data_IF_674883953991
#
_entry.id   IF_674883953991
#
_cell.length_a   1.000
_cell.length_b   1.000
_cell.length_c   1.000
_cell.angle_alpha   90.00
_cell.angle_beta   90.00
_cell.angle_gamma   90.00
#
_symmetry.space_group_name_H-M   'P 1'
#
loop_
_entity.id
_entity.type
_entity.pdbx_description
1 polymer ?
#
# COMPACT_ATOMS: atom_id res chain seq x y z
N UNK A 1 29.36 50.22 -34.70
CA UNK A 1 29.56 49.20 -33.90
C UNK A 1 28.99 50.00 -32.34
N UNK A 2 27.86 49.55 -32.17
CA UNK A 2 27.04 50.29 -30.85
C UNK A 2 25.61 49.83 -31.44
N UNK A 3 24.97 48.69 -30.06
CA UNK A 3 23.62 48.90 -29.52
C UNK A 3 23.41 47.11 -29.28
N UNK A 4 24.07 46.21 -28.68
CA UNK A 4 23.39 45.24 -28.03
C UNK A 4 23.48 45.85 -25.94
N UNK A 5 22.60 46.74 -25.74
CA UNK A 5 22.69 47.19 -24.31
C UNK A 5 20.87 47.58 -24.10
N UNK A 6 20.26 46.23 -24.33
CA UNK A 6 18.80 46.07 -24.03
C UNK A 6 18.91 44.91 -22.94
N UNK A 7 18.64 44.89 -21.67
CA UNK A 7 17.93 45.12 -20.66
C UNK A 7 18.01 43.25 -20.38
N UNK A 8 18.82 42.80 -19.73
CA UNK A 8 19.12 41.99 -18.52
C UNK A 8 17.97 41.60 -17.72
N UNK A 9 17.22 42.82 -17.80
CA UNK A 9 16.02 42.75 -16.41
C UNK A 9 14.92 42.15 -16.68
N UNK A 10 14.76 42.06 -18.46
CA UNK A 10 13.36 41.70 -18.75
C UNK A 10 13.52 40.67 -18.56
N UNK A 11 14.39 39.36 -18.70
CA UNK A 11 14.50 37.84 -18.67
C UNK A 11 14.36 37.27 -16.95
N UNK A 12 13.84 38.20 -15.70
CA UNK A 12 13.79 37.43 -14.91
C UNK A 12 11.96 37.91 -14.65
N UNK A 13 10.71 38.55 -15.39
CA UNK A 13 9.70 38.35 -15.25
C UNK A 13 9.03 37.36 -15.93
N UNK A 14 9.21 36.29 -16.18
CA UNK A 14 9.10 35.04 -16.88
C UNK A 14 9.37 33.54 -16.07
N UNK A 15 9.72 33.72 -14.64
CA UNK A 15 9.21 32.53 -13.65
C UNK A 15 8.24 32.99 -12.87
N UNK A 16 7.10 32.88 -13.97
CA UNK A 16 5.95 32.50 -13.11
C UNK A 16 5.99 30.94 -12.54
N UNK A 17 6.28 31.18 -11.71
CA UNK A 17 6.40 29.98 -10.66
C UNK A 17 5.07 28.79 -10.98
N UNK A 18 5.19 27.64 -12.22
CA UNK A 18 4.36 26.74 -11.57
C UNK A 18 4.50 26.24 -10.39
N UNK A 19 3.72 26.75 -9.38
CA UNK A 19 3.56 25.89 -8.46
C UNK A 19 3.06 24.51 -8.62
N UNK A 20 3.85 23.34 -8.99
CA UNK A 20 2.74 21.72 -9.03
C UNK A 20 1.76 21.82 -7.90
N UNK A 21 0.75 22.26 -7.93
CA UNK A 21 -0.26 22.39 -6.93
C UNK A 21 -0.41 20.35 -6.92
N UNK A 22 -0.25 20.34 -5.59
CA UNK A 22 -0.58 18.56 -4.85
C UNK A 22 -2.00 18.47 -4.96
N UNK A 23 -2.46 17.70 -5.79
CA UNK A 23 -3.93 16.80 -5.68
C UNK A 23 -4.53 16.89 -4.28
N UNK A 24 -5.90 17.15 -4.37
CA UNK A 24 -5.94 17.06 -2.47
C UNK A 24 -6.55 15.52 -3.16
N UNK A 25 -7.35 15.72 -1.20
CA UNK A 25 -7.84 14.33 -1.45
C UNK A 25 -9.18 14.35 -1.79
N UNK A 26 -9.84 15.13 -2.15
CA UNK A 26 -11.10 14.96 -2.61
C UNK A 26 -10.79 14.61 -3.82
N UNK A 27 -9.81 15.27 -4.62
CA UNK A 27 -9.74 15.08 -6.15
C UNK A 27 -9.50 13.69 -6.39
N UNK A 28 -8.47 13.22 -5.46
CA UNK A 28 -8.02 11.73 -5.49
C UNK A 28 -9.31 10.79 -5.40
N UNK A 29 -10.48 11.04 -4.37
CA UNK A 29 -11.56 10.48 -4.12
C UNK A 29 -12.71 10.53 -5.11
N UNK A 30 -12.78 11.62 -5.37
CA UNK A 30 -13.58 11.94 -6.70
C UNK A 30 -12.81 11.48 -8.49
N UNK A 31 -11.71 11.01 -8.44
CA UNK A 31 -11.62 10.76 -9.66
C UNK A 31 -11.67 9.32 -10.27
N UNK A 32 -11.75 8.91 -11.25
CA UNK A 32 -11.46 7.03 -12.03
C UNK A 32 -10.58 7.67 -12.73
N UNK A 33 -9.67 6.54 -12.69
CA UNK A 33 -8.69 6.19 -13.76
C UNK A 33 -8.65 4.51 -13.79
N UNK A 34 -7.88 3.92 -15.09
CA UNK A 34 -7.18 2.54 -14.64
C UNK A 34 -5.39 2.79 -15.33
N UNK A 35 -4.79 1.77 -14.30
CA UNK A 35 -3.30 2.05 -14.94
C UNK A 35 -3.00 0.91 -15.12
N UNK A 36 -1.70 0.16 -15.85
CA UNK A 36 -1.34 -0.94 -15.92
C UNK A 36 0.22 -0.59 -16.16
N UNK A 37 0.82 -1.10 -15.00
CA UNK A 37 2.51 -1.05 -14.42
C UNK A 37 2.85 -2.32 -14.98
N UNK A 38 3.76 -2.26 -15.82
CA UNK A 38 4.73 -3.35 -16.12
C UNK A 38 5.94 -3.17 -16.13
N UNK A 39 6.66 -4.56 -15.06
CA UNK A 39 7.96 -4.24 -15.65
C UNK A 39 8.65 -5.59 -15.56
N UNK A 40 9.77 -5.56 -15.88
CA UNK A 40 10.88 -7.33 -15.86
C UNK A 40 10.89 -7.68 -14.46
N UNK A 41 11.14 -8.39 -14.31
CA UNK A 41 11.56 -9.35 -12.85
C UNK A 41 13.17 -9.65 -12.68
N UNK A 42 13.97 -8.60 -11.89
CA UNK A 42 15.27 -8.88 -11.81
C UNK A 42 15.94 -10.38 -11.25
N UNK A 43 14.82 -11.04 -10.40
CA UNK A 43 15.32 -12.27 -10.06
C UNK A 43 14.51 -13.47 -10.72
N UNK A 44 14.54 -12.55 -12.60
CA UNK A 44 14.19 -13.98 -13.25
C UNK A 44 15.11 -13.63 -14.55
N UNK A 45 16.47 -12.88 -14.64
CA UNK A 45 17.10 -12.16 -15.54
C UNK A 45 16.12 -11.36 -16.49
N UNK A 46 15.06 -10.67 -15.90
CA UNK A 46 14.01 -10.00 -16.83
C UNK A 46 13.29 -10.94 -17.79
N UNK A 47 13.16 -12.43 -17.90
CA UNK A 47 12.33 -13.32 -18.71
C UNK A 47 10.77 -13.32 -18.12
N UNK A 48 10.31 -13.16 -16.70
CA UNK A 48 9.14 -12.75 -16.17
C UNK A 48 9.20 -11.75 -16.25
N UNK A 49 7.65 -11.25 -16.43
CA UNK A 49 7.16 -9.47 -15.97
C UNK A 49 6.12 -9.92 -15.51
N UNK A 50 6.53 -9.09 -14.26
CA UNK A 50 4.94 -8.55 -13.37
C UNK A 50 4.54 -7.41 -14.03
N UNK A 51 3.49 -7.51 -13.40
CA UNK A 51 2.42 -6.66 -14.48
C UNK A 51 1.07 -6.16 -12.74
N UNK A 52 0.92 -5.17 -12.60
CA UNK A 52 0.27 -3.98 -11.07
C UNK A 52 -0.66 -3.44 -12.20
N UNK A 53 -2.04 -3.72 -12.05
CA UNK A 53 -3.16 -2.86 -12.58
C UNK A 53 -4.51 -2.49 -11.63
N UNK A 54 -4.03 -0.99 -11.11
CA UNK A 54 -5.26 -0.20 -10.41
C UNK A 54 -6.12 0.12 -10.92
N UNK A 55 -7.21 -0.31 -10.63
CA UNK A 55 -8.23 0.56 -11.05
C UNK A 55 -9.12 0.95 -10.14
N UNK A 56 -9.61 2.49 -10.55
CA UNK A 56 -10.16 3.07 -9.24
C UNK A 56 -11.59 3.79 -9.90
N UNK A 57 -12.54 4.24 -9.14
CA UNK A 57 -13.66 4.37 -9.82
C UNK A 57 -14.76 5.09 -8.25
N UNK A 58 -14.46 6.49 -7.91
CA UNK A 58 -14.66 6.89 -6.61
C UNK A 58 -14.58 6.36 -5.68
N UNK A 59 -15.56 5.37 -4.83
CA UNK A 59 -15.23 4.74 -3.91
C UNK A 59 -14.28 3.30 -3.72
N UNK A 60 -14.06 2.94 -5.09
CA UNK A 60 -13.84 1.73 -4.96
C UNK A 60 -12.62 1.40 -5.65
N UNK A 61 -12.13 0.96 -5.35
CA UNK A 61 -10.05 0.57 -5.74
C UNK A 61 -9.65 -0.86 -5.93
N UNK A 62 -9.82 -1.24 -7.04
CA UNK A 62 -9.37 -2.77 -7.52
C UNK A 62 -8.09 -2.85 -8.04
N UNK A 63 -7.29 -3.87 -7.39
CA UNK A 63 -5.63 -3.85 -7.62
C UNK A 63 -5.94 -5.27 -7.86
N UNK A 64 -4.88 -5.63 -8.73
CA UNK A 64 -4.83 -6.91 -9.65
C UNK A 64 -3.13 -6.97 -9.77
N UNK A 65 -2.60 -8.12 -9.33
CA UNK A 65 -1.53 -8.14 -9.41
C UNK A 65 -1.29 -9.66 -10.32
N UNK A 66 -0.61 -9.26 -11.08
CA UNK A 66 -0.07 -10.89 -11.90
C UNK A 66 1.72 -11.06 -12.31
N UNK A 67 2.14 -12.34 -11.29
CA UNK A 67 3.54 -12.66 -11.82
C UNK A 67 3.66 -13.95 -12.26
N UNK A 68 4.41 -13.99 -13.19
CA UNK A 68 5.24 -15.17 -13.82
C UNK A 68 4.06 -16.10 -14.70
N UNK A 69 2.73 -15.36 -15.36
CA UNK A 69 1.31 -15.56 -16.06
C UNK A 69 0.64 -16.32 -15.07
N UNK A 70 0.81 -17.21 -14.13
CA UNK A 70 0.29 -18.30 -13.32
C UNK A 70 -0.05 -17.22 -11.62
N UNK A 71 0.78 -16.69 -11.18
CA UNK A 71 -0.01 -16.14 -9.71
C UNK A 71 -0.46 -15.23 -10.37
N UNK A 72 -1.49 -15.40 -9.96
CA UNK A 72 -2.81 -13.65 -9.92
C UNK A 72 -3.69 -13.53 -8.86
N UNK A 73 -3.27 -12.28 -8.68
CA UNK A 73 -4.16 -11.88 -7.20
C UNK A 73 -4.79 -10.75 -7.63
N UNK A 74 -6.51 -10.58 -7.24
CA UNK A 74 -7.13 -9.46 -7.32
C UNK A 74 -7.89 -9.55 -5.79
N UNK A 75 -7.59 -7.68 -5.59
CA UNK A 75 -8.48 -7.53 -4.31
C UNK A 75 -9.32 -6.35 -4.84
N UNK A 76 -10.54 -5.85 -3.74
CA UNK A 76 -11.11 -4.44 -3.98
C UNK A 76 -11.73 -4.14 -2.98
N UNK A 77 -11.67 -3.01 -2.78
CA UNK A 77 -11.76 -2.39 -1.43
C UNK A 77 -12.43 -1.08 -1.72
N UNK A 78 -13.57 -1.01 -0.98
CA UNK A 78 -14.65 0.27 -0.86
C UNK A 78 -14.25 1.06 0.34
N UNK A 79 -13.52 2.12 0.14
CA UNK A 79 -12.94 2.83 1.15
C UNK A 79 -14.14 3.63 1.61
N UNK A 80 -15.24 3.90 1.51
CA UNK A 80 -16.44 4.75 1.57
C UNK A 80 -17.00 3.90 2.52
N UNK A 81 -16.97 2.37 2.67
CA UNK A 81 -17.96 1.35 3.40
C UNK A 81 -17.38 1.33 4.78
N UNK A 82 -18.16 0.78 5.65
CA UNK A 82 -17.78 0.23 7.18
C UNK A 82 -18.63 -1.00 6.83
N UNK A 83 -17.85 -1.91 7.44
CA UNK A 83 -16.51 -2.16 8.19
C UNK A 83 -15.63 -2.16 7.49
N UNK A 84 -14.55 -2.05 7.97
CA UNK A 84 -13.24 -2.13 7.31
C UNK A 84 -12.89 -3.38 6.37
N UNK A 85 -12.97 -3.60 5.20
CA UNK A 85 -12.79 -4.71 5.22
C UNK A 85 -12.17 -4.89 3.11
N UNK A 86 -11.67 -5.96 2.96
CA UNK A 86 -10.68 -6.10 1.84
C UNK A 86 -11.68 -7.62 1.08
N UNK A 87 -12.16 -7.21 -0.04
CA UNK A 87 -12.89 -8.44 -1.12
C UNK A 87 -11.74 -9.26 -1.90
N UNK A 88 -11.64 -9.97 -1.56
CA UNK A 88 -9.97 -11.04 -2.10
C UNK A 88 -10.87 -11.77 -3.19
N UNK A 89 -9.72 -12.50 -4.03
CA UNK A 89 -9.83 -13.36 -5.13
C UNK A 89 -10.57 -12.73 -6.63
N UNK A 90 -10.38 -13.28 -7.46
CA UNK A 90 -10.93 -12.95 -9.32
C UNK A 90 -12.81 -12.39 -8.78
N UNK A 91 -13.05 -13.64 -8.74
CA UNK A 91 -14.50 -13.54 -8.06
C UNK A 91 -15.68 -12.75 -6.86
N UNK A 92 -14.15 -11.72 -5.90
CA UNK A 92 -14.38 -11.14 -5.17
C UNK A 92 -15.23 -12.03 -4.03
N UNK A 93 -15.57 -13.35 -3.66
CA UNK A 93 -15.87 -14.36 -3.37
C UNK A 93 -15.61 -14.17 -1.37
N UNK A 94 -14.44 -13.56 -1.23
CA UNK A 94 -14.03 -13.78 -0.06
C UNK A 94 -13.77 -12.32 0.45
N UNK A 95 -14.79 -12.21 1.66
CA UNK A 95 -14.59 -11.08 2.32
C UNK A 95 -13.73 -10.93 3.51
N UNK A 96 -12.92 -10.64 3.98
CA UNK A 96 -12.13 -10.17 5.10
C UNK A 96 -12.23 -9.13 5.41
N UNK A 97 -12.85 -8.86 7.21
CA UNK A 97 -13.29 -7.78 7.24
C UNK A 97 -11.77 -7.81 8.62
N UNK A 98 -12.16 -6.02 9.13
CA UNK A 98 -11.08 -6.15 10.13
C UNK A 98 -11.53 -5.83 11.57
N UNK A 99 -11.70 -6.68 12.66
CA UNK A 99 -11.60 -6.00 13.76
C UNK A 99 -10.42 -5.76 14.89
N UNK A 100 -9.13 -5.91 14.47
CA UNK A 100 -8.40 -5.09 15.23
C UNK A 100 -7.42 -4.38 14.27
N UNK A 101 -6.09 -3.97 15.09
CA UNK A 101 -4.73 -3.15 14.57
C UNK A 101 -4.21 -4.53 14.23
N UNK A 102 -3.32 -4.58 13.01
CA UNK A 102 -2.85 -5.61 12.83
C UNK A 102 -1.01 -4.98 13.01
N UNK A 103 -0.26 -5.72 13.59
CA UNK A 103 -0.72 -7.53 12.92
C UNK A 103 -1.56 -7.86 14.29
N UNK A 104 -2.56 -9.08 14.16
CA UNK A 104 -3.43 -9.57 15.15
C UNK A 104 -3.85 -11.40 14.64
N UNK A 105 -3.27 -11.72 15.89
CA UNK A 105 -3.71 -13.31 15.62
C UNK A 105 -4.31 -13.82 15.08
N UNK A 106 -5.83 -12.93 15.75
CA UNK A 106 -7.31 -13.34 15.60
C UNK A 106 -7.67 -13.09 13.63
N UNK A 107 -6.91 -12.50 13.28
CA UNK A 107 -7.59 -11.86 11.55
C UNK A 107 -6.04 -12.41 10.76
N UNK A 108 -5.34 -13.25 10.73
CA UNK A 108 -4.20 -13.44 9.82
C UNK A 108 -4.67 -13.09 8.27
N UNK A 109 -5.33 -14.06 8.28
CA UNK A 109 -5.73 -13.27 6.32
C UNK A 109 -6.01 -11.71 6.19
N UNK A 110 -6.61 -11.03 6.79
CA UNK A 110 -6.74 -9.70 6.51
C UNK A 110 -5.51 -8.96 6.60
N UNK A 111 -4.86 -8.87 7.64
CA UNK A 111 -3.29 -8.62 7.93
C UNK A 111 -2.00 -8.99 6.73
N UNK A 112 -2.38 -9.89 6.45
CA UNK A 112 -1.80 -10.72 5.18
C UNK A 112 -1.73 -10.03 3.92
N UNK A 113 -3.35 -10.14 4.13
CA UNK A 113 -3.49 -9.08 2.71
C UNK A 113 -3.62 -7.78 2.72
N UNK A 114 -3.77 -6.77 3.55
CA UNK A 114 -2.91 -6.00 3.82
C UNK A 114 -1.71 -5.33 3.97
N UNK A 115 -0.69 -6.44 4.14
CA UNK A 115 0.87 -5.83 4.08
C UNK A 115 1.16 -6.56 2.63
N UNK A 116 0.13 -7.16 1.75
CA UNK A 116 0.64 -7.89 0.34
C UNK A 116 0.30 -6.69 -0.36
N UNK A 117 -1.11 -5.88 -0.46
CA UNK A 117 -1.21 -5.26 -1.10
C UNK A 117 -0.46 -3.81 -1.28
N UNK A 118 0.05 -3.11 0.26
CA UNK A 118 1.04 -2.40 0.18
C UNK A 118 2.43 -2.68 -0.20
N UNK A 119 3.05 -4.03 -0.01
CA UNK A 119 3.94 -3.80 -0.87
C UNK A 119 4.14 -4.19 -2.31
N UNK A 120 2.88 -4.68 -2.77
CA UNK A 120 2.57 -4.35 -4.63
C UNK A 120 2.16 -3.21 -4.88
N UNK A 121 1.31 -2.23 -4.12
CA UNK A 121 1.14 -1.30 -4.95
C UNK A 121 3.01 0.14 -4.41
N UNK A 122 3.70 -0.54 -3.39
CA UNK A 122 4.99 0.39 -3.27
C UNK A 122 6.20 -0.46 -4.18
N UNK A 123 5.84 -1.19 -4.29
CA UNK A 123 7.51 -2.17 -5.29
C UNK A 123 7.30 -2.15 -6.56
N UNK A 124 6.02 -2.98 -7.16
CA UNK A 124 5.29 -2.60 -8.35
C UNK A 124 4.67 -1.88 -8.99
N UNK A 125 4.42 -0.76 -7.97
CA UNK A 125 3.63 0.15 -8.56
C UNK A 125 4.23 2.01 -8.61
N UNK A 126 4.36 2.38 -7.45
CA UNK A 126 5.11 3.66 -6.89
C UNK A 126 6.79 3.62 -7.39
N UNK A 127 7.33 2.78 -7.41
CA UNK A 127 9.05 2.72 -7.92
C UNK A 127 8.98 2.76 -9.32
N UNK A 128 8.19 1.88 -9.77
CA UNK A 128 7.60 1.98 -11.77
C UNK A 128 6.82 2.66 -12.86
N UNK A 129 5.75 4.22 -11.78
CA UNK A 129 4.80 4.17 -12.50
C UNK A 129 5.43 5.46 -13.18
N UNK A 130 5.22 6.12 -14.04
CA UNK A 130 6.11 7.09 -14.63
C UNK A 130 5.11 8.51 -14.13
N UNK A 131 5.91 9.76 -14.58
CA UNK A 131 5.42 10.75 -14.17
C UNK A 131 5.63 11.01 -12.81
N UNK A 132 5.13 12.30 -12.41
CA UNK A 132 5.34 13.20 -11.06
C UNK A 132 4.02 12.38 -9.93
N UNK A 133 4.75 12.15 -8.66
CA UNK A 133 3.35 11.79 -7.49
C UNK A 133 2.58 12.17 -7.15
N UNK A 134 2.65 13.80 -7.23
CA UNK A 134 1.77 15.45 -7.00
C UNK A 134 1.20 15.34 -8.22
N UNK A 135 0.80 14.73 -9.24
CA UNK A 135 -0.36 15.30 -10.21
C UNK A 135 -0.98 13.64 -11.07
N UNK A 136 -2.06 14.26 -10.67
CA UNK A 136 -3.28 13.27 -10.60
C UNK A 136 -3.05 12.57 -12.19
N UNK A 137 -3.09 13.54 -13.16
CA UNK A 137 -2.94 13.15 -14.72
C UNK A 137 -1.79 11.86 -14.93
N UNK A 138 -0.97 11.65 -14.12
CA UNK A 138 0.37 11.23 -14.51
C UNK A 138 -0.12 9.85 -14.12
N UNK A 139 0.89 8.49 -14.59
CA UNK A 139 -0.09 6.72 -13.98
C UNK A 139 1.13 6.91 -12.14
N UNK A 140 2.34 7.67 -11.88
CA UNK A 140 2.94 7.53 -10.59
C UNK A 140 1.66 8.37 -9.64
N UNK A 141 0.92 9.71 -10.02
CA UNK A 141 0.40 10.86 -9.01
C UNK A 141 -1.16 9.53 -8.40
N UNK A 142 -1.41 9.30 -10.15
CA UNK A 142 -2.73 8.18 -9.74
C UNK A 142 -2.28 7.01 -8.71
N UNK A 143 -1.52 6.24 -8.82
CA UNK A 143 -1.18 5.09 -8.36
C UNK A 143 -0.67 5.48 -6.69
N UNK A 144 -0.05 6.78 -6.42
CA UNK A 144 -0.11 7.40 -5.36
C UNK A 144 -1.33 7.64 -4.43
N UNK A 145 -2.34 8.17 -5.58
CA UNK A 145 -3.92 8.35 -5.00
C UNK A 145 -4.51 7.43 -4.49
N UNK A 146 -4.31 5.96 -5.20
CA UNK A 146 -5.20 4.89 -4.60
C UNK A 146 -3.83 4.36 -3.22
N UNK A 147 -2.98 4.77 -3.21
CA UNK A 147 -2.07 3.86 -1.92
C UNK A 147 -2.25 4.82 -0.58
N UNK A 148 -2.78 6.22 -0.79
CA UNK A 148 -2.84 7.06 0.25
C UNK A 148 -4.20 7.00 0.68
N UNK A 149 -5.43 6.17 -0.73
CA UNK A 149 -6.94 6.12 -0.13
C UNK A 149 -6.67 4.29 0.60
N UNK A 150 -6.30 3.92 -0.03
CA UNK A 150 -5.67 2.53 0.97
C UNK A 150 -5.28 1.94 2.15
N UNK A 151 -4.27 3.18 2.34
CA UNK A 151 -3.39 3.09 3.65
C UNK A 151 -4.35 3.94 4.66
N UNK A 152 -4.99 4.62 4.23
CA UNK A 152 -5.80 5.47 5.28
C UNK A 152 -7.01 4.54 5.73
N UNK A 153 -7.81 3.85 4.83
CA UNK A 153 -8.63 2.92 5.06
C UNK A 153 -8.70 1.92 5.56
N UNK A 154 -7.52 0.92 5.35
CA UNK A 154 -7.19 -0.47 5.76
C UNK A 154 -6.30 0.12 6.67
N UNK A 155 -5.21 0.87 6.87
CA UNK A 155 -4.36 0.82 8.33
C UNK A 155 -5.14 1.78 9.39
N UNK A 156 -5.73 3.09 8.36
CA UNK A 156 -6.18 4.09 9.67
C UNK A 156 -7.02 4.26 10.09
N UNK A 157 -8.10 3.09 9.89
CA UNK A 157 -9.60 3.00 10.08
C UNK A 157 -10.24 4.23 9.46
N UNK A 158 -9.72 4.85 8.40
CA UNK A 158 -10.56 6.23 7.94
C UNK A 158 -11.55 5.86 6.86
N UNK A 159 -12.74 6.25 7.46
CA UNK A 159 -14.15 5.97 6.03
C UNK A 159 -13.89 7.51 5.03
N UNK A 160 -13.94 7.03 4.10
CA UNK A 160 -13.79 8.26 3.33
C UNK A 160 -15.11 8.57 2.75
N UNK A 161 -15.47 10.29 2.71
CA UNK A 161 -16.87 10.21 2.25
C UNK A 161 -16.91 11.53 1.13
N UNK A 162 -17.39 11.42 -0.06
CA UNK A 162 -17.33 12.03 -1.31
C UNK A 162 -18.08 13.90 -1.02
N UNK A 163 -18.56 13.26 0.03
CA UNK A 163 -19.44 14.70 0.39
C UNK A 163 -18.65 15.61 1.52
N UNK A 164 -18.09 14.92 1.76
CA UNK A 164 -17.01 16.10 3.12
C UNK A 164 -16.18 16.78 2.47
N UNK A 165 -16.30 18.27 2.83
CA UNK A 165 -15.64 19.42 2.13
C UNK A 165 -14.18 19.57 2.80
N UNK A 166 -13.60 19.17 1.68
CA UNK A 166 -11.91 18.66 1.90
C UNK A 166 -11.09 19.79 2.41
N UNK A 167 -9.90 19.93 3.06
CA UNK A 167 -9.12 20.95 3.71
C UNK A 167 -7.83 20.57 3.77
N UNK A 168 -7.44 18.95 3.07
CA UNK A 168 -6.07 18.54 3.64
C UNK A 168 -5.80 18.25 1.79
N UNK A 169 -4.67 18.65 1.62
CA UNK A 169 -3.63 18.42 0.61
C UNK A 169 -2.82 16.81 1.17
N UNK A 170 -2.80 15.96 0.04
CA UNK A 170 -2.40 14.81 0.34
C UNK A 170 -0.76 14.31 0.50
N UNK A 171 -0.31 14.55 1.71
CA UNK A 171 1.04 14.53 2.36
C UNK A 171 1.13 12.95 2.71
N UNK A 172 1.87 12.62 2.19
CA UNK A 172 2.60 11.09 2.27
C UNK A 172 1.88 10.93 3.81
N UNK A 173 2.05 9.19 4.12
CA UNK A 173 1.78 8.92 5.23
C UNK A 173 3.01 8.64 5.97
N UNK A 174 3.29 9.11 7.24
CA UNK A 174 4.72 9.10 8.16
C UNK A 174 5.10 8.28 7.93
N UNK A 175 6.12 8.02 7.64
CA UNK A 175 6.85 6.05 7.92
C UNK A 175 6.47 5.98 8.75
N UNK A 176 5.87 4.93 9.04
CA UNK A 176 5.73 4.05 9.85
C UNK A 176 7.53 3.36 10.28
N UNK A 177 7.62 3.75 11.22
CA UNK A 177 9.56 3.10 11.78
C UNK A 177 9.62 2.08 11.30
N UNK A 178 10.48 1.15 11.06
CA UNK A 178 10.63 -0.24 10.63
C UNK A 178 10.37 -1.08 12.06
N UNK A 179 9.61 -1.56 12.31
CA UNK A 179 9.67 -2.88 13.05
C UNK A 179 10.54 -3.41 13.46
N UNK A 180 11.54 -2.87 14.77
CA UNK A 180 12.37 -3.29 15.29
C UNK A 180 12.72 -4.86 15.91
N UNK A 181 13.55 -5.66 15.02
CA UNK A 181 13.36 -7.10 15.45
C UNK A 181 13.04 -7.32 17.16
N UNK A 182 11.79 -7.91 16.86
CA UNK A 182 11.86 -8.52 18.45
C UNK A 182 13.11 -9.48 18.71
N UNK A 183 14.01 -8.99 19.71
CA UNK A 183 15.16 -9.49 20.62
C UNK A 183 14.39 -10.72 20.76
N UNK A 184 15.01 -11.75 20.66
CA UNK A 184 14.33 -13.31 20.96
C UNK A 184 14.77 -13.71 22.56
N UNK A 185 14.50 -13.29 23.58
CA UNK A 185 14.47 -14.12 24.88
C UNK A 185 15.36 -15.08 24.77
N UNK A 186 16.26 -15.36 25.45
CA UNK A 186 17.01 -16.31 25.64
C UNK A 186 16.00 -17.62 26.46
N UNK A 187 15.70 -18.93 25.63
CA UNK A 187 14.56 -19.84 25.82
C UNK A 187 15.37 -20.68 27.10
N UNK A 188 14.66 -21.06 28.72
CA UNK A 188 15.09 -21.39 29.65
C UNK A 188 15.12 -22.74 29.06
N UNK A 189 15.75 -23.32 29.57
CA UNK A 189 15.79 -24.97 29.08
C UNK A 189 14.87 -25.72 30.17
N UNK A 190 13.85 -26.77 29.48
CA UNK A 190 13.13 -27.61 29.83
C UNK A 190 13.78 -28.70 31.25
N UNK A 191 13.94 -28.28 32.72
CA UNK A 191 14.14 -28.91 33.42
C UNK A 191 13.43 -30.70 33.05
N UNK A 192 14.69 -31.16 33.48
CA UNK A 192 14.33 -33.06 32.60
C UNK A 192 13.28 -33.57 34.30
N UNK A 193 12.37 -34.18 34.08
CA UNK A 193 11.40 -35.02 34.87
C UNK A 193 12.44 -36.00 35.75
N UNK A 194 12.48 -36.03 37.08
CA UNK A 194 13.25 -37.20 37.74
C UNK A 194 12.29 -38.60 37.77
N UNK A 195 13.30 -39.54 37.30
CA UNK A 195 12.68 -40.79 37.50
C UNK A 195 12.49 -41.38 38.70
N UNK A 196 11.74 -41.55 39.21
CA UNK A 196 10.90 -42.61 40.42
C UNK A 196 11.10 -43.89 40.04
N UNK A 197 12.08 -44.97 41.10
CA UNK A 197 12.42 -46.13 40.19
C UNK A 197 12.86 -46.90 41.75
N UNK A 198 11.60 -47.45 42.47
CA UNK A 198 11.64 -48.64 43.41
C UNK A 198 10.35 -48.57 44.28
N UNK A 199 10.14 -49.88 44.21
CA UNK A 199 10.48 -51.62 44.23
C UNK A 199 9.24 -52.38 44.77
N UNK A 200 9.05 -53.68 44.23
CA UNK A 200 8.00 -54.39 45.19
C UNK A 200 8.71 -55.10 46.26
N UNK A 201 7.84 -55.46 47.09
CA UNK A 201 7.78 -56.37 48.18
C UNK A 201 7.03 -56.01 49.32
N UNK A 202 5.61 -56.44 49.92
CA UNK A 202 5.44 -57.90 50.28
C UNK A 202 4.96 -58.42 51.77
N UNK A 203 4.16 -59.11 51.44
CA UNK A 203 3.56 -59.64 53.12
C UNK A 203 2.88 -58.93 53.78
N UNK A 204 1.44 -59.23 53.97
CA UNK A 204 1.04 -60.62 54.57
C UNK A 204 -0.67 -60.58 54.05
#
# INVERSE_FOLDING_TARGET
>A
MLLLKFSTAILFLFVSSNAFSMFTEKECLDAGFSINVAHKDKITFGMAQTKLKVMKDKCEIIVSHQKLKFIKNQWKVDVCREPVHIKAGFTGVEVLKKSGSCPNKKEPEFCEALVKIREIIQDDGLIFAKGEKENLSTDHGKIYCAYQLLGGYLDGNRIYSRYAKSTKSMTAPAPVHPLTPVESSPSVDPVQPASDKQTEDGTF
#
